data_IF_794274522267
#
_entry.id   IF_794274522267
#
_cell.length_a   1.000
_cell.length_b   1.000
_cell.length_c   1.000
_cell.angle_alpha   90.00
_cell.angle_beta   90.00
_cell.angle_gamma   90.00
#
_symmetry.space_group_name_H-M   'P 1'
#
loop_
_entity.id
_entity.type
_entity.pdbx_description
1 polymer ?
#
# COMPACT_ATOMS: atom_id res chain seq x y z
N UNK A 1 -11.49 -4.08 2.00
CA UNK A 1 -10.72 -2.68 1.36
C UNK A 1 -9.20 -2.69 0.48
N UNK A 2 -8.84 -2.66 -0.31
CA UNK A 2 -7.36 -3.25 -1.30
C UNK A 2 -6.21 -1.29 -0.78
N UNK A 3 -4.98 -2.23 0.15
CA UNK A 3 -4.07 -1.62 0.55
C UNK A 3 -3.20 -1.74 -0.55
N UNK A 4 -2.85 -0.90 -1.64
CA UNK A 4 -1.84 -0.83 -2.29
C UNK A 4 -0.46 -0.43 -1.24
N UNK A 5 0.82 -1.11 -1.14
CA UNK A 5 1.87 -0.53 -0.20
C UNK A 5 2.90 -1.15 -1.17
N UNK A 6 4.27 -0.67 -0.42
CA UNK A 6 5.28 -1.50 -0.51
C UNK A 6 5.69 -0.90 0.57
N UNK A 7 6.83 -2.59 0.64
CA UNK A 7 7.36 -2.57 2.26
C UNK A 7 8.62 -1.74 2.54
N UNK A 8 9.15 -0.98 1.62
CA UNK A 8 10.28 0.07 2.16
C UNK A 8 9.64 1.27 2.04
N UNK A 9 8.50 1.34 2.10
CA UNK A 9 7.86 2.54 1.87
C UNK A 9 7.02 3.01 3.13
N UNK A 10 7.99 4.26 4.06
CA UNK A 10 7.10 4.77 5.28
C UNK A 10 6.01 4.96 5.24
N UNK A 11 5.39 5.64 4.53
CA UNK A 11 4.00 6.02 4.12
C UNK A 11 3.23 4.85 4.44
N UNK A 12 3.82 3.97 3.31
CA UNK A 12 2.71 2.75 3.46
C UNK A 12 2.92 1.96 4.64
N UNK A 13 3.67 1.81 5.41
CA UNK A 13 3.74 1.46 6.84
C UNK A 13 2.92 2.19 7.64
N UNK A 14 2.71 3.36 7.82
CA UNK A 14 1.60 3.79 8.91
C UNK A 14 0.53 3.72 8.32
N UNK A 15 -0.28 3.62 7.13
CA UNK A 15 -1.36 3.28 6.70
C UNK A 15 -1.54 1.91 6.96
N UNK A 16 -0.97 0.99 7.10
CA UNK A 16 -1.09 -0.26 7.46
C UNK A 16 -0.94 -0.34 9.34
N UNK A 17 -0.36 0.63 9.46
CA UNK A 17 -0.44 0.35 11.52
C UNK A 17 -1.71 1.07 11.29
N UNK A 18 -2.13 2.06 10.80
CA UNK A 18 -3.52 2.62 11.15
C UNK A 18 -4.87 2.00 11.18
N UNK A 19 -4.85 0.96 9.73
CA UNK A 19 -5.73 0.35 9.76
C UNK A 19 -5.77 -1.40 10.52
N UNK A 20 -4.52 -1.60 10.86
CA UNK A 20 -4.72 -2.85 11.84
C UNK A 20 -5.24 -2.15 13.21
N UNK A 21 -4.51 -0.96 14.02
CA UNK A 21 -4.80 -0.38 14.90
C UNK A 21 -6.75 0.06 14.99
N UNK A 22 -7.05 0.01 13.62
CA UNK A 22 -9.17 0.41 13.94
C UNK A 22 -9.57 -1.19 13.62
N UNK A 23 -9.00 -2.10 13.62
CA UNK A 23 -9.34 -3.93 13.30
C UNK A 23 -10.07 -4.25 11.99
N UNK A 24 -9.91 -3.15 10.97
CA UNK A 24 -10.54 -3.40 9.60
C UNK A 24 -9.45 -4.21 8.86
N UNK A 25 -10.33 -4.98 8.34
CA UNK A 25 -9.77 -6.34 7.06
C UNK A 25 -9.27 -5.25 5.63
N UNK A 26 -8.24 -5.85 5.28
CA UNK A 26 -7.46 -5.02 4.17
C UNK A 26 -6.77 -6.19 3.36
N UNK A 27 -6.89 -6.36 1.78
CA UNK A 27 -6.19 -6.68 1.14
C UNK A 27 -5.01 -5.98 0.48
N UNK A 28 -4.13 -6.58 0.73
CA UNK A 28 -2.25 -6.35 0.98
C UNK A 28 -2.15 -6.34 -1.02
N UNK A 29 -1.85 -5.32 -1.47
CA UNK A 29 -1.34 -5.35 -3.17
C UNK A 29 0.07 -4.47 -3.16
N UNK A 30 0.91 -5.54 -3.38
CA UNK A 30 2.37 -5.05 -3.24
C UNK A 30 2.70 -4.06 -4.74
N UNK A 31 2.96 -2.95 -4.22
CA UNK A 31 3.14 -2.40 -6.07
C UNK A 31 4.83 -1.88 -5.77
N UNK A 32 5.52 -2.47 -6.43
CA UNK A 32 6.58 -1.98 -6.88
C UNK A 32 6.96 -0.66 -7.28
N UNK A 33 7.82 -0.10 -6.33
CA UNK A 33 8.29 1.33 -6.40
C UNK A 33 9.20 1.53 -7.31
N UNK A 34 10.28 0.68 -7.62
CA UNK A 34 11.38 0.05 -7.86
C UNK A 34 11.34 0.10 -9.49
N UNK A 35 10.17 -0.22 -9.72
CA UNK A 35 9.89 -0.80 -11.46
C UNK A 35 9.10 0.26 -12.00
N UNK A 36 8.47 1.74 -11.03
CA UNK A 36 7.77 2.69 -11.80
C UNK A 36 6.13 2.28 -11.63
N UNK A 37 5.48 1.39 -10.68
CA UNK A 37 4.16 0.47 -11.33
C UNK A 37 3.24 1.94 -10.86
N UNK A 38 3.90 2.20 -9.59
CA UNK A 38 3.32 3.65 -9.43
C UNK A 38 2.56 5.33 -10.53
N UNK A 39 3.34 5.06 -11.49
CA UNK A 39 2.95 5.57 -12.99
C UNK A 39 2.39 5.06 -13.89
N UNK A 40 1.93 3.78 -13.10
CA UNK A 40 1.49 3.66 -14.40
C UNK A 40 -0.52 3.88 -14.87
N UNK A 41 -0.91 4.16 -15.92
CA UNK A 41 -2.35 4.73 -15.82
C UNK A 41 -3.48 3.92 -15.14
N UNK A 42 -2.87 2.84 -14.76
CA UNK A 42 -3.99 1.53 -14.16
C UNK A 42 -4.12 1.79 -12.16
N UNK A 43 -3.15 2.74 -12.41
CA UNK A 43 -2.43 3.02 -10.84
C UNK A 43 -2.72 4.55 -10.48
N UNK A 44 -3.56 5.52 -12.05
CA UNK A 44 -3.56 6.88 -11.72
C UNK A 44 -4.93 7.13 -11.62
#
# INVERSE_FOLDING_TARGET
MKLYTFPPSTNSRKVRIALLEKGLEFERINVDLTKGEQKNPDYL
#
